data_IF_655488560986
#
_entry.id   IF_655488560986
#
_cell.length_a   1.000
_cell.length_b   1.000
_cell.length_c   1.000
_cell.angle_alpha   90.00
_cell.angle_beta   90.00
_cell.angle_gamma   90.00
#
_symmetry.space_group_name_H-M   'P 1'
#
loop_
_entity.id
_entity.type
_entity.pdbx_description
1 polymer ?
#
# COMPACT_ATOMS: atom_id res chain seq x y z
N UNK A 1 22.27 -10.49 8.52
CA UNK A 1 21.19 -10.78 9.28
C UNK A 1 19.96 -11.46 8.59
N UNK A 2 19.82 -12.88 8.98
CA UNK A 2 18.41 -13.48 9.01
C UNK A 2 17.03 -12.82 8.90
N UNK A 3 16.37 -13.26 7.76
CA UNK A 3 14.97 -12.84 7.67
C UNK A 3 14.38 -12.54 9.01
N UNK A 4 14.27 -14.10 9.73
CA UNK A 4 13.43 -14.01 11.01
C UNK A 4 14.16 -13.19 12.10
N UNK A 5 15.35 -12.72 11.91
CA UNK A 5 15.95 -11.69 12.83
C UNK A 5 15.73 -9.88 12.56
N UNK A 6 15.59 -9.91 11.19
CA UNK A 6 15.21 -9.03 10.88
C UNK A 6 13.48 -8.52 10.76
N UNK A 7 12.78 -9.02 10.69
CA UNK A 7 11.37 -9.51 11.45
C UNK A 7 11.17 -8.96 12.91
N UNK A 8 12.08 -9.64 13.71
CA UNK A 8 12.41 -9.66 14.96
C UNK A 8 12.82 -8.39 15.58
N UNK A 9 13.53 -7.99 14.95
CA UNK A 9 14.02 -6.09 14.59
C UNK A 9 12.67 -5.34 14.59
N UNK A 10 12.29 -5.64 13.46
CA UNK A 10 11.52 -4.57 12.98
C UNK A 10 10.11 -4.56 13.99
N UNK A 11 9.76 -5.69 14.70
CA UNK A 11 8.81 -5.69 15.28
C UNK A 11 8.95 -5.62 16.82
N UNK A 12 10.41 -5.23 17.43
CA UNK A 12 10.43 -5.04 18.97
C UNK A 12 10.75 -3.46 18.45
N UNK A 13 11.02 -2.56 17.42
CA UNK A 13 11.48 -1.24 17.27
C UNK A 13 10.59 -0.36 16.01
N UNK A 14 9.35 -0.79 15.74
CA UNK A 14 8.57 -0.31 14.59
C UNK A 14 8.21 1.07 14.94
N UNK A 15 8.12 1.68 16.11
CA UNK A 15 7.94 3.34 16.61
C UNK A 15 9.08 3.57 16.22
N UNK A 16 10.39 3.04 16.18
CA UNK A 16 11.51 3.53 15.94
C UNK A 16 11.69 3.81 13.92
N UNK A 17 11.26 3.07 13.73
CA UNK A 17 10.83 3.10 12.00
C UNK A 17 10.43 3.66 11.61
N UNK A 18 8.88 3.25 12.09
CA UNK A 18 7.84 4.53 11.56
C UNK A 18 7.88 5.77 11.70
N UNK A 19 8.31 6.22 12.93
CA UNK A 19 8.62 7.95 13.53
C UNK A 19 9.83 8.81 12.49
N UNK A 20 10.94 7.90 12.43
CA UNK A 20 12.07 8.26 11.40
C UNK A 20 11.44 8.72 10.42
N UNK A 21 10.48 8.00 9.53
CA UNK A 21 10.19 8.12 8.66
C UNK A 21 8.23 8.80 8.23
N UNK A 22 8.50 10.33 7.12
CA UNK A 22 7.47 10.86 7.11
C UNK A 22 6.40 10.30 6.19
N UNK A 23 6.55 9.23 5.46
CA UNK A 23 5.80 8.34 4.37
C UNK A 23 4.83 7.20 5.63
N UNK A 24 5.76 6.85 6.30
CA UNK A 24 5.47 5.74 7.45
C UNK A 24 4.17 6.38 8.56
N UNK A 25 4.85 7.45 9.36
CA UNK A 25 4.21 7.95 9.79
C UNK A 25 2.99 8.42 9.86
N UNK A 26 2.68 8.86 8.67
CA UNK A 26 1.45 9.45 8.53
C UNK A 26 0.21 8.43 7.82
N UNK A 27 1.14 7.01 7.39
CA UNK A 27 0.66 6.05 7.65
C UNK A 27 0.18 5.46 8.49
N UNK A 28 0.81 5.43 9.78
CA UNK A 28 0.51 5.07 10.84
C UNK A 28 -1.01 5.77 11.35
N UNK A 29 -1.12 7.47 11.38
CA UNK A 29 -1.92 7.89 11.59
C UNK A 29 -3.17 8.09 11.12
N UNK A 30 -2.95 7.73 9.74
CA UNK A 30 -4.23 6.74 8.73
C UNK A 30 -5.02 6.07 9.09
N UNK A 31 -3.95 4.67 9.60
CA UNK A 31 -4.53 3.57 10.25
C UNK A 31 -5.25 3.83 11.40
N UNK A 32 -5.04 4.31 12.26
CA UNK A 32 -5.17 5.16 13.46
C UNK A 32 -6.61 6.05 13.21
N UNK A 33 -6.77 6.99 12.32
CA UNK A 33 -7.77 7.66 12.29
C UNK A 33 -8.96 6.53 12.11
N UNK A 34 -8.98 5.16 10.97
CA UNK A 34 -9.33 4.52 10.48
C UNK A 34 -9.97 3.68 11.80
N UNK A 35 -9.61 3.48 12.16
CA UNK A 35 -9.71 2.62 13.97
C UNK A 35 -10.63 3.37 14.76
N UNK A 36 -9.89 4.40 14.83
CA UNK A 36 -11.11 5.34 15.69
C UNK A 36 -11.97 5.70 15.25
N UNK A 37 -12.66 5.88 14.01
CA UNK A 37 -13.85 6.29 13.13
C UNK A 37 -14.03 5.01 13.57
N UNK A 38 -14.08 3.90 13.58
CA UNK A 38 -15.01 2.87 13.98
C UNK A 38 -15.55 2.58 15.17
N UNK A 39 -14.52 2.78 16.33
CA UNK A 39 -15.13 2.10 17.57
C UNK A 39 -15.28 3.83 18.47
N UNK A 40 -14.66 5.10 18.09
CA UNK A 40 -15.37 6.44 18.69
C UNK A 40 -16.61 6.58 17.44
N UNK A 41 -16.66 6.29 16.84
CA UNK A 41 -18.27 6.62 16.07
C UNK A 41 -18.04 8.06 15.56
N UNK A 42 -17.16 8.45 15.52
CA UNK A 42 -16.80 10.19 15.23
C UNK A 42 -16.50 10.47 13.61
N UNK A 43 -17.36 11.08 13.23
CA UNK A 43 -17.01 11.54 11.65
C UNK A 43 -15.46 12.52 11.76
N UNK A 44 -15.29 13.21 12.65
CA UNK A 44 -13.84 13.84 12.34
C UNK A 44 -12.79 12.63 12.24
N UNK A 45 -12.93 11.84 12.79
CA UNK A 45 -11.92 10.36 12.41
C UNK A 45 -11.93 10.02 10.65
N UNK A 46 -13.06 9.92 10.74
CA UNK A 46 -13.25 9.64 9.19
C UNK A 46 -12.87 10.48 7.86
N UNK A 47 -13.07 12.50 8.41
CA UNK A 47 -12.53 12.98 7.67
C UNK A 47 -10.78 13.15 7.53
N UNK A 48 -10.52 13.01 8.76
CA UNK A 48 -8.77 12.65 9.05
C UNK A 48 -7.95 11.78 8.17
N UNK A 49 -8.71 10.30 7.59
CA UNK A 49 -8.27 9.33 7.36
C UNK A 49 -8.51 9.71 5.73
N UNK A 50 -9.47 10.23 5.15
CA UNK A 50 -9.88 10.81 3.71
C UNK A 50 -8.81 12.14 3.47
N UNK A 51 -8.29 12.77 4.18
CA UNK A 51 -7.50 13.92 4.39
C UNK A 51 -5.90 13.24 4.21
N UNK A 52 -5.46 12.28 4.63
CA UNK A 52 -3.93 11.42 4.72
C UNK A 52 -4.22 10.70 3.11
N UNK A 53 -5.22 9.75 3.14
CA UNK A 53 -5.52 9.10 1.78
C UNK A 53 -5.15 9.88 0.36
N UNK A 54 -6.25 11.34 0.62
CA UNK A 54 -5.75 11.74 -0.40
C UNK A 54 -4.49 12.68 -0.57
N UNK A 55 -3.78 12.90 0.65
CA UNK A 55 -2.63 13.42 0.63
C UNK A 55 -1.66 12.39 -0.46
N UNK A 56 -1.44 10.92 -0.13
CA UNK A 56 -0.79 9.84 -0.51
C UNK A 56 -0.84 10.09 -2.54
N UNK A 57 -2.32 9.81 -2.36
CA UNK A 57 -3.03 9.89 -3.85
C UNK A 57 -2.54 11.24 -5.06
N UNK A 58 -2.76 12.21 -4.04
CA UNK A 58 -2.33 13.50 -4.83
C UNK A 58 -0.71 13.79 -5.30
N UNK A 59 0.10 13.03 -3.99
CA UNK A 59 1.84 13.08 -3.82
C UNK A 59 2.00 12.30 -4.87
N UNK A 60 1.21 10.62 -5.20
CA UNK A 60 1.90 9.65 -6.31
C UNK A 60 1.70 10.48 -7.32
N UNK A 61 0.17 11.26 -7.80
CA UNK A 61 0.31 12.10 -8.87
C UNK A 61 1.43 12.65 -9.64
N UNK A 62 1.54 13.43 -8.31
CA UNK A 62 2.86 14.27 -8.68
C UNK A 62 4.25 13.91 -8.77
N UNK A 63 4.62 12.39 -8.26
CA UNK A 63 5.97 12.11 -7.67
C UNK A 63 5.90 11.32 -9.29
N UNK A 64 5.49 10.74 -9.99
CA UNK A 64 5.48 9.87 -11.38
C UNK A 64 6.15 10.81 -11.98
N UNK A 65 6.51 12.34 -12.09
CA UNK A 65 7.35 12.90 -12.83
C UNK A 65 9.10 12.96 -12.49
N UNK A 66 8.93 12.29 -11.20
CA UNK A 66 10.11 12.77 -11.20
C UNK A 66 11.07 11.47 -11.15
N UNK A 67 12.19 11.34 -11.65
CA UNK A 67 13.09 10.56 -11.56
C UNK A 67 14.23 10.21 -10.78
N UNK A 68 13.76 10.84 -9.80
CA UNK A 68 15.01 10.40 -8.38
C UNK A 68 14.68 9.63 -7.67
N UNK A 69 15.35 8.42 -7.08
CA UNK A 69 15.89 6.89 -6.63
C UNK A 69 14.65 7.55 -5.13
N UNK A 70 15.04 8.54 -4.55
CA UNK A 70 14.01 8.88 -3.74
C UNK A 70 12.71 9.29 -3.53
N UNK A 71 12.36 9.55 -4.90
CA UNK A 71 10.91 9.87 -5.20
C UNK A 71 9.96 8.33 -5.30
N UNK A 72 10.63 7.48 -5.95
CA UNK A 72 10.49 6.10 -6.07
C UNK A 72 10.16 5.51 -5.10
N UNK A 73 11.43 5.77 -4.19
CA UNK A 73 10.98 4.79 -3.02
C UNK A 73 9.96 5.31 -2.24
N UNK A 74 9.65 6.67 -2.66
CA UNK A 74 8.29 7.16 -1.75
C UNK A 74 7.10 6.78 -2.22
N UNK A 75 7.20 6.77 -3.57
CA UNK A 75 5.92 6.23 -4.31
C UNK A 75 5.42 4.57 -4.04
N UNK A 76 6.60 3.98 -3.94
CA UNK A 76 6.51 2.77 -3.54
C UNK A 76 5.53 2.47 -2.00
N UNK A 77 6.61 3.09 -1.24
CA UNK A 77 5.76 3.40 0.34
C UNK A 77 4.51 3.79 0.86
N UNK A 78 4.21 5.29 -0.46
CA UNK A 78 2.96 5.31 -0.28
C UNK A 78 1.89 4.41 -0.91
N UNK A 79 2.06 3.80 -1.90
CA UNK A 79 1.57 2.75 -2.59
C UNK A 79 0.97 1.39 -1.78
N UNK A 80 2.59 1.07 -0.96
CA UNK A 80 1.99 0.00 -0.05
C UNK A 80 1.30 0.55 1.02
N UNK A 81 1.41 1.70 1.77
CA UNK A 81 0.27 2.73 2.73
C UNK A 81 -1.25 2.30 2.05
N UNK A 82 -1.24 2.78 0.82
CA UNK A 82 -2.61 2.91 -0.06
C UNK A 82 -3.46 1.37 0.18
N UNK A 83 -2.38 0.24 -0.27
CA UNK A 83 -3.12 -0.88 -0.46
C UNK A 83 -3.28 -1.74 1.22
N UNK A 84 -2.49 -1.27 2.36
CA UNK A 84 -3.19 -1.74 3.56
C UNK A 84 -4.44 -0.94 4.47
N UNK A 85 -4.67 0.39 4.09
CA UNK A 85 -5.63 1.42 4.17
C UNK A 85 -7.30 0.54 3.04
N UNK A 86 -7.17 0.13 1.81
CA UNK A 86 -8.27 -0.52 1.11
C UNK A 86 -8.46 -1.53 1.67
N UNK A 87 -7.44 -2.87 2.24
CA UNK A 87 -7.71 -3.90 2.84
C UNK A 87 -8.23 -3.53 4.74
N UNK A 88 -8.02 -2.32 4.97
CA UNK A 88 -8.65 -2.12 6.12
C UNK A 88 -10.25 -1.68 6.18
N UNK A 89 -10.53 -1.12 4.74
CA UNK A 89 -11.73 -0.96 4.29
C UNK A 89 -12.38 -1.78 3.58
N UNK A 90 -11.58 -3.23 3.36
CA UNK A 90 -12.90 -4.46 3.34
C UNK A 90 -12.45 -3.95 1.45
N UNK A 91 -11.51 -3.04 0.66
CA UNK A 91 -11.41 -3.24 -0.67
C UNK A 91 -10.24 -3.70 -1.04
N UNK A 92 -10.19 -5.12 -1.06
CA UNK A 92 -9.15 -6.05 -1.69
C UNK A 92 -8.94 -6.03 -2.41
N UNK A 93 -9.93 -5.46 -3.89
CA UNK A 93 -10.09 -5.07 -5.25
C UNK A 93 -8.57 -4.69 -5.45
N UNK A 94 -9.01 -3.38 -5.13
CA UNK A 94 -8.26 -1.81 -5.44
C UNK A 94 -6.63 -1.99 -4.47
N UNK A 95 -6.68 -3.02 -3.49
CA UNK A 95 -5.28 -3.32 -2.68
C UNK A 95 -4.69 -3.94 -3.32
N UNK A 96 -5.38 -4.82 -3.78
CA UNK A 96 -4.44 -5.77 -5.13
C UNK A 96 -3.72 -4.58 -6.94
N UNK A 97 -4.36 -3.87 -6.53
CA UNK A 97 -4.18 -3.06 -7.79
C UNK A 97 -2.59 -2.17 -7.42
N UNK A 98 -3.12 -1.91 -5.59
CA UNK A 98 -1.93 -1.24 -5.39
C UNK A 98 -0.65 -1.86 -5.22
N UNK A 99 -1.05 -3.16 -5.13
CA UNK A 99 0.51 -4.10 -4.96
C UNK A 99 0.95 -4.18 -6.53
N UNK A 100 0.40 -4.42 -7.31
CA UNK A 100 1.06 -4.47 -8.66
C UNK A 100 1.27 -3.04 -8.95
N UNK A 101 0.97 -2.17 -9.42
CA UNK A 101 1.77 -0.83 -9.29
C UNK A 101 2.94 -0.73 -8.56
N UNK A 102 3.09 -0.85 -7.63
CA UNK A 102 3.70 -1.39 -6.56
C UNK A 102 5.45 -2.35 -6.92
N UNK A 103 4.93 -3.40 -7.35
CA UNK A 103 5.96 -4.22 -8.07
C UNK A 103 6.20 -3.78 -9.57
N UNK A 104 5.33 -3.01 -10.14
CA UNK A 104 6.23 -2.34 -11.25
C UNK A 104 7.37 -1.57 -11.00
N UNK A 105 6.70 -0.44 -10.20
CA UNK A 105 7.66 0.74 -9.98
C UNK A 105 8.96 0.15 -9.55
N UNK A 106 8.53 -1.27 -9.03
CA UNK A 106 10.31 -2.05 -8.63
C UNK A 106 10.64 -2.50 -9.61
N UNK A 107 10.06 -2.90 -10.67
CA UNK A 107 10.66 -3.47 -11.79
C UNK A 107 11.41 -2.52 -12.50
N UNK A 108 10.62 -1.88 -12.88
CA UNK A 108 10.81 -0.69 -13.56
C UNK A 108 12.52 0.33 -13.10
N UNK A 109 12.87 0.23 -11.39
CA UNK A 109 14.03 0.44 -10.65
C UNK A 109 14.89 -0.49 -10.92
N UNK A 110 15.17 -1.52 -11.63
CA UNK A 110 15.97 -2.18 -11.80
C UNK A 110 16.04 -3.42 -11.07
N UNK A 111 14.84 -3.61 -9.62
CA UNK A 111 14.73 -4.83 -8.48
C UNK A 111 14.75 -4.00 -7.08
N UNK A 112 14.07 -4.36 -6.41
CA UNK A 112 14.21 -4.22 -5.00
C UNK A 112 15.30 -3.81 -4.26
N UNK A 113 16.57 -4.19 -4.57
CA UNK A 113 17.84 -4.25 -3.98
C UNK A 113 18.84 -2.77 -4.62
N UNK A 114 18.35 -2.70 -5.64
CA UNK A 114 18.90 -1.49 -6.37
C UNK A 114 18.17 -0.17 -5.55
N UNK A 115 17.06 -0.44 -5.29
CA UNK A 115 16.16 1.01 -4.38
C UNK A 115 16.13 1.38 -3.19
N UNK A 116 17.04 0.72 -2.49
CA UNK A 116 17.21 0.76 -1.23
C UNK A 116 16.08 0.78 -0.11
N UNK A 117 15.10 0.44 -0.43
CA UNK A 117 13.96 0.61 0.66
C UNK A 117 13.69 0.44 1.63
N UNK A 118 13.05 1.22 2.71
CA UNK A 118 13.12 1.21 3.99
C UNK A 118 12.43 -0.41 4.90
N UNK A 119 13.48 -0.83 5.20
CA UNK A 119 13.03 -2.43 5.79
C UNK A 119 11.47 -2.94 6.49
N UNK A 120 10.97 -2.15 6.94
CA UNK A 120 9.82 -2.20 7.30
C UNK A 120 8.67 -2.38 6.28
N UNK A 121 9.09 -1.18 4.92
CA UNK A 121 8.78 -1.10 3.83
C UNK A 121 8.04 -2.43 3.24
N UNK A 122 9.45 -3.02 2.87
CA UNK A 122 10.01 -4.15 2.32
C UNK A 122 9.23 -5.32 3.00
N UNK A 123 9.05 -5.28 3.99
CA UNK A 123 8.96 -6.64 4.80
C UNK A 123 7.05 -6.56 4.79
N UNK A 124 6.66 -5.05 4.96
CA UNK A 124 4.93 -5.12 4.62
C UNK A 124 4.52 -5.59 2.89
N UNK A 125 5.66 -5.03 2.32
CA UNK A 125 5.00 -5.73 0.89
C UNK A 125 5.14 -6.86 0.95
N UNK A 126 6.28 -7.52 1.05
CA UNK A 126 6.46 -8.78 1.01
C UNK A 126 5.45 -9.42 1.44
N UNK A 127 4.61 -9.27 2.84
CA UNK A 127 3.59 -9.84 3.30
C UNK A 127 2.27 -9.63 2.55
N UNK A 128 2.15 -8.62 1.69
CA UNK A 128 0.78 -8.25 1.06
C UNK A 128 1.37 -9.03 -0.17
N UNK A 129 2.27 -8.62 -1.03
CA UNK A 129 2.37 -9.98 -2.15
C UNK A 129 2.19 -11.50 -1.99
N UNK A 130 2.71 -11.68 -0.87
CA UNK A 130 3.05 -14.03 -0.46
C UNK A 130 2.50 -13.91 0.47
N UNK A 131 1.77 -13.51 1.59
CA UNK A 131 1.32 -13.62 2.88
C UNK A 131 -0.52 -13.44 2.28
N UNK A 132 -0.87 -12.73 2.19
CA UNK A 132 -1.96 -12.13 1.42
C UNK A 132 -2.43 -12.81 0.15
N UNK A 133 -1.45 -13.41 -0.46
CA UNK A 133 -1.97 -13.46 -1.89
C UNK A 133 -2.19 -12.92 -3.10
N UNK A 134 -1.73 -11.29 -2.60
CA UNK A 134 -2.66 -9.82 -3.69
C UNK A 134 -1.99 -10.05 -4.73
N UNK A 135 -0.64 -10.67 -5.01
CA UNK A 135 0.05 -10.89 -6.29
C UNK A 135 -0.40 -11.71 -7.23
N UNK A 136 -1.40 -12.96 -6.68
CA UNK A 136 -1.95 -13.93 -7.34
C UNK A 136 -3.43 -13.45 -8.06
N UNK A 137 -4.00 -11.79 -7.20
CA UNK A 137 -5.48 -11.66 -7.46
C UNK A 137 -5.29 -11.20 -8.87
N UNK A 138 -4.70 -11.68 -9.85
CA UNK A 138 -4.28 -11.00 -10.97
C UNK A 138 -5.21 -11.98 -12.21
N UNK A 139 -5.92 -11.37 -13.01
CA UNK A 139 -6.59 -11.41 -14.34
C UNK A 139 -7.96 -12.16 -14.02
N UNK A 140 -7.58 -13.40 -13.86
CA UNK A 140 -8.34 -14.57 -13.89
C UNK A 140 -10.11 -14.81 -13.45
N UNK A 141 -10.29 -13.93 -12.11
CA UNK A 141 -11.48 -13.38 -11.70
C UNK A 141 -12.03 -12.28 -12.15
N UNK A 142 -11.09 -11.34 -12.97
CA UNK A 142 -11.31 -10.18 -13.93
C UNK A 142 -11.90 -10.82 -14.64
N UNK A 143 -11.30 -11.29 -15.55
CA UNK A 143 -12.09 -12.21 -16.55
C UNK A 143 -13.21 -12.42 -16.44
N UNK A 144 -13.18 -13.29 -15.47
CA UNK A 144 -14.74 -14.01 -15.37
C UNK A 144 -15.55 -13.15 -14.95
N UNK A 145 -15.61 -12.16 -14.20
CA UNK A 145 -16.21 -11.25 -14.11
C UNK A 145 -16.69 -10.77 -15.28
N UNK A 146 -15.57 -10.03 -16.19
CA UNK A 146 -16.36 -9.63 -17.15
C UNK A 146 -16.95 -10.18 -18.10
N UNK A 147 -16.99 -11.80 -18.22
CA UNK A 147 -17.48 -12.79 -19.17
C UNK A 147 -19.12 -12.97 -18.29
N UNK A 148 -19.05 -12.46 -17.53
CA UNK A 148 -20.55 -12.89 -16.81
C UNK A 148 -21.19 -11.63 -16.21
N UNK A 149 -20.85 -10.64 -16.47
CA UNK A 149 -21.82 -9.48 -16.85
C UNK A 149 -22.51 -9.60 -17.79
N UNK A 150 -24.13 -9.74 -17.97
CA UNK A 150 -24.99 -9.95 -19.06
C UNK A 150 -25.64 -8.75 -19.57
N UNK A 151 -24.56 -8.36 -20.67
CA UNK A 151 -24.67 -6.87 -21.61
C UNK A 151 -24.35 -7.67 -22.91
N UNK A 152 -24.49 -8.67 -23.22
CA UNK A 152 -25.10 -8.94 -24.34
C UNK A 152 -25.98 -9.29 -25.30
N UNK A 153 -27.36 -8.91 -24.79
CA UNK A 153 -28.18 -8.76 -25.26
C UNK A 153 -29.21 -7.62 -25.53
N UNK A 154 -28.47 -6.69 -26.65
CA UNK A 154 -29.64 -6.66 -27.55
C UNK A 154 -30.00 -5.13 -27.46
N UNK A 155 -30.67 -4.39 -28.55
CA UNK A 155 -30.44 -4.68 -29.64
C UNK A 155 -29.43 -4.04 -30.94
#
# INVERSE_FOLDING_TARGET
MDIAEQAAEIRNNWIFFVSSDPVLLRGCLLAACRYLAQVELRDEYTLLAIEYKQYYLRSLRKGFSSDRLSSRRNAIAMTTILALDEITCGDHLIAAKHVLGAMKMIEEAGGLERLGLNHLVRYVLYNLMFGKRLSEWDMDLQSASTLMTPDSILP
#
